data_IF_231697190260
#
_entry.id   IF_231697190260
#
_cell.length_a   1.000
_cell.length_b   1.000
_cell.length_c   1.000
_cell.angle_alpha   90.00
_cell.angle_beta   90.00
_cell.angle_gamma   90.00
#
_symmetry.space_group_name_H-M   'P 1'
#
loop_
_entity.id
_entity.type
_entity.pdbx_description
1 polymer ?
#
# COMPACT_ATOMS: atom_id res chain seq x y z
N UNK A 1 -31.16 -0.33 40.20
CA UNK A 1 -32.06 -0.53 39.20
C UNK A 1 -31.43 0.01 37.40
N UNK A 2 -30.47 0.75 36.85
CA UNK A 2 -30.30 1.28 36.32
C UNK A 2 -29.43 -0.01 35.27
N UNK A 3 -29.23 -1.06 35.66
CA UNK A 3 -28.62 -1.87 34.59
C UNK A 3 -30.28 -2.85 34.10
N UNK A 4 -31.05 -2.99 34.72
CA UNK A 4 -32.29 -3.38 34.26
C UNK A 4 -32.77 -2.99 32.95
N UNK A 5 -33.01 -1.81 32.88
CA UNK A 5 -33.37 -0.78 31.53
C UNK A 5 -32.92 -0.90 30.45
N UNK A 6 -31.11 -0.93 30.84
CA UNK A 6 -30.46 -1.22 29.71
C UNK A 6 -30.59 -2.37 29.31
N UNK A 7 -30.79 -3.56 29.75
CA UNK A 7 -31.13 -4.88 29.24
C UNK A 7 -32.02 -4.78 28.71
N UNK A 8 -33.32 -4.14 29.07
CA UNK A 8 -34.44 -4.27 28.52
C UNK A 8 -34.55 -3.52 26.96
N UNK A 9 -34.06 -2.34 27.08
CA UNK A 9 -34.21 -1.87 25.66
C UNK A 9 -33.11 -2.41 24.92
N UNK A 10 -31.78 -3.26 24.95
CA UNK A 10 -31.24 -3.73 24.39
C UNK A 10 -31.84 -5.06 23.68
N UNK A 11 -33.26 -5.65 24.56
CA UNK A 11 -33.74 -6.81 23.62
C UNK A 11 -34.66 -6.37 22.95
N UNK A 12 -35.55 -5.23 23.67
CA UNK A 12 -36.08 -4.43 22.50
C UNK A 12 -36.01 -4.43 20.93
N UNK A 13 -34.41 -3.85 21.32
CA UNK A 13 -33.67 -3.33 19.68
C UNK A 13 -33.04 -4.64 19.02
N UNK A 14 -32.77 -5.44 19.46
CA UNK A 14 -32.70 -7.17 18.67
C UNK A 14 -33.71 -7.50 18.34
N UNK A 15 -34.90 -7.73 18.91
CA UNK A 15 -36.81 -7.90 18.56
C UNK A 15 -37.15 -7.28 17.63
N UNK A 16 -36.66 -6.37 17.41
CA UNK A 16 -37.32 -5.21 16.18
C UNK A 16 -36.20 -5.17 14.90
N UNK A 17 -35.13 -5.61 15.12
CA UNK A 17 -33.68 -6.12 13.98
C UNK A 17 -34.28 -7.16 13.56
N UNK A 18 -35.01 -8.09 14.12
CA UNK A 18 -35.51 -9.42 14.02
C UNK A 18 -36.92 -9.42 13.37
N UNK A 19 -37.62 -8.79 13.57
CA UNK A 19 -38.70 -8.64 13.24
C UNK A 19 -39.20 -8.33 11.99
N UNK A 20 -38.58 -7.43 11.13
CA UNK A 20 -38.20 -7.28 9.84
C UNK A 20 -36.97 -7.46 9.06
N UNK A 21 -36.36 -8.77 9.17
CA UNK A 21 -35.28 -9.17 8.67
C UNK A 21 -34.82 -8.30 7.24
N UNK A 22 -35.29 -8.39 6.24
CA UNK A 22 -35.33 -7.75 4.59
C UNK A 22 -34.69 -6.24 4.87
N UNK A 23 -35.67 -5.92 5.63
CA UNK A 23 -35.40 -4.36 5.92
C UNK A 23 -33.58 -3.95 6.19
N UNK A 24 -33.78 -5.03 7.58
CA UNK A 24 -32.03 -4.82 8.38
C UNK A 24 -31.24 -5.32 7.17
N UNK A 25 -31.19 -6.41 6.49
CA UNK A 25 -30.23 -6.89 5.58
C UNK A 25 -29.66 -5.92 4.59
N UNK A 26 -31.23 -4.94 3.61
CA UNK A 26 -30.61 -4.18 2.67
C UNK A 26 -30.08 -2.77 3.64
N UNK A 27 -30.64 -2.39 4.69
CA UNK A 27 -29.97 -1.47 5.30
C UNK A 27 -28.18 -1.42 5.77
N UNK A 28 -27.88 -3.12 6.41
CA UNK A 28 -26.46 -3.06 6.64
C UNK A 28 -25.71 -3.27 5.09
N UNK A 29 -26.58 -4.38 4.10
CA UNK A 29 -25.83 -4.22 3.04
C UNK A 29 -25.15 -3.35 2.14
N UNK A 30 -26.54 -2.36 2.35
CA UNK A 30 -26.29 -0.80 1.11
C UNK A 30 -25.47 -0.04 2.32
N UNK A 31 -25.34 0.20 3.64
CA UNK A 31 -24.24 1.01 4.30
C UNK A 31 -22.76 0.45 4.05
N UNK A 32 -22.58 -1.17 3.93
CA UNK A 32 -21.66 -2.06 4.02
C UNK A 32 -20.51 -1.82 2.90
N UNK A 33 -21.74 -1.66 1.51
CA UNK A 33 -21.36 -1.58 0.01
C UNK A 33 -20.58 -0.11 -0.36
N UNK A 34 -21.12 1.14 0.71
CA UNK A 34 -20.92 2.68 0.54
C UNK A 34 -19.80 3.08 1.35
N UNK A 35 -19.63 2.12 2.54
CA UNK A 35 -18.69 2.11 3.09
C UNK A 35 -17.26 1.13 2.78
N UNK A 36 -17.26 0.33 2.07
CA UNK A 36 -16.55 -0.36 1.17
C UNK A 36 -16.16 0.31 -0.18
N UNK A 37 -16.86 1.20 -0.82
CA UNK A 37 -16.45 2.06 -1.87
C UNK A 37 -15.43 3.26 -1.53
N UNK A 38 -15.80 3.94 -0.55
CA UNK A 38 -15.49 5.16 0.27
C UNK A 38 -13.84 4.66 1.17
N UNK A 39 -13.81 3.99 1.93
CA UNK A 39 -13.05 3.30 2.41
C UNK A 39 -11.72 2.76 1.50
N UNK A 40 -11.77 1.86 0.55
CA UNK A 40 -11.45 1.25 -0.29
C UNK A 40 -10.73 2.18 -1.26
N UNK A 41 -11.30 3.33 -1.94
CA UNK A 41 -10.59 4.13 -2.43
C UNK A 41 -9.67 5.24 -1.80
N UNK A 42 -10.11 5.69 -0.30
CA UNK A 42 -9.29 6.04 0.83
C UNK A 42 -7.90 5.33 0.59
N UNK A 43 -8.23 4.49 1.10
CA UNK A 43 -6.60 3.08 1.21
C UNK A 43 -5.97 2.99 -0.20
N UNK A 44 -6.52 3.01 -0.87
CA UNK A 44 -5.98 2.97 -2.32
C UNK A 44 -5.23 4.17 -2.80
N UNK A 45 -5.62 5.39 -2.35
CA UNK A 45 -5.01 6.99 -2.49
C UNK A 45 -3.85 6.63 -1.26
N UNK A 46 -4.12 6.41 -0.13
CA UNK A 46 -2.94 6.40 0.36
C UNK A 46 -1.97 5.59 0.44
N UNK A 47 -2.44 4.49 -0.22
CA UNK A 47 -1.38 3.63 -0.56
C UNK A 47 -0.08 3.65 -1.53
N UNK A 48 -1.30 4.47 -3.04
CA UNK A 48 -0.48 5.14 -3.93
C UNK A 48 0.52 6.41 -3.46
N UNK A 49 -0.08 7.07 -2.88
CA UNK A 49 0.88 8.41 -2.05
C UNK A 49 1.88 8.30 -1.38
N UNK A 50 1.74 7.14 -0.75
CA UNK A 50 2.72 6.43 0.03
C UNK A 50 3.86 5.41 -0.81
N UNK A 51 3.41 4.89 -1.89
CA UNK A 51 4.67 4.54 -2.60
C UNK A 51 5.47 5.52 -3.46
N UNK A 52 4.58 6.79 -3.56
CA UNK A 52 5.43 7.81 -4.57
C UNK A 52 6.13 8.81 -3.47
N UNK A 53 5.90 8.98 -2.48
CA UNK A 53 6.21 10.07 -1.50
C UNK A 53 7.40 9.23 -0.69
N UNK A 54 7.15 8.14 -0.46
CA UNK A 54 8.48 7.21 0.43
C UNK A 54 8.98 6.07 -0.39
N UNK A 55 7.95 5.29 -1.06
CA UNK A 55 8.65 4.30 -2.13
C UNK A 55 9.88 4.85 -2.78
N UNK A 56 9.82 5.60 -3.67
CA UNK A 56 10.88 6.05 -4.76
C UNK A 56 12.00 6.40 -4.40
N UNK A 57 12.07 7.26 -2.99
CA UNK A 57 13.19 7.97 -2.33
C UNK A 57 13.47 7.20 -0.76
N UNK A 58 13.03 6.54 -0.76
CA UNK A 58 13.05 6.18 0.70
C UNK A 58 15.05 5.47 0.84
N UNK A 59 15.11 4.74 0.14
CA UNK A 59 16.30 3.65 -0.09
C UNK A 59 17.11 4.09 -1.18
N UNK A 60 16.58 4.84 -2.26
CA UNK A 60 17.75 5.94 -2.87
C UNK A 60 18.12 7.21 -2.83
N UNK A 61 19.11 7.76 -2.36
CA UNK A 61 19.78 8.91 -1.99
C UNK A 61 20.14 9.45 -3.25
N UNK A 62 20.41 9.03 -4.36
CA UNK A 62 21.59 9.57 -5.36
C UNK A 62 20.07 10.21 -6.30
N UNK A 63 20.59 11.20 -6.84
CA UNK A 63 20.27 11.94 -8.46
C UNK A 63 20.16 11.73 -9.49
N UNK A 64 21.38 11.35 -9.47
CA UNK A 64 21.63 10.88 -10.78
C UNK A 64 22.40 9.35 -11.20
N UNK A 65 21.79 8.66 -12.26
CA UNK A 65 22.74 7.09 -11.60
C UNK A 65 22.90 7.12 -13.83
N UNK A 66 24.25 7.48 -13.98
CA UNK A 66 24.78 7.08 -15.55
C UNK A 66 25.19 5.47 -15.47
N UNK A 67 24.85 5.19 -16.68
CA UNK A 67 25.10 3.55 -16.63
C UNK A 67 26.51 3.51 -18.11
N UNK A 68 27.16 3.02 -17.87
CA UNK A 68 28.49 3.01 -18.81
C UNK A 68 28.23 2.16 -19.97
N UNK A 69 28.62 2.05 -21.17
CA UNK A 69 29.16 1.28 -22.32
C UNK A 69 29.58 -0.12 -21.78
N UNK A 70 31.05 0.05 -21.19
CA UNK A 70 31.61 -0.68 -21.05
C UNK A 70 32.12 -0.91 -19.06
N UNK A 71 32.63 -1.88 -18.75
CA UNK A 71 32.82 -2.37 -17.25
C UNK A 71 34.11 -1.55 -17.20
N UNK A 72 34.23 -0.57 -16.16
CA UNK A 72 35.46 -0.06 -16.02
C UNK A 72 35.68 -0.70 -14.40
N UNK A 73 37.20 -0.02 -14.23
CA UNK A 73 38.08 -0.75 -13.07
C UNK A 73 38.12 0.50 -11.87
N UNK A 74 38.04 -0.10 -10.99
CA UNK A 74 38.83 1.12 -9.91
C UNK A 74 37.60 1.99 -9.59
N UNK A 75 38.26 3.15 -9.14
CA UNK A 75 37.31 3.97 -8.71
C UNK A 75 36.48 5.24 -9.51
N UNK A 76 35.50 5.79 -9.91
CA UNK A 76 35.67 6.68 -10.70
C UNK A 76 35.89 7.85 -10.15
N UNK A 77 36.47 9.18 -10.55
CA UNK A 77 36.78 10.35 -10.60
C UNK A 77 35.75 10.80 -9.65
N UNK A 78 34.26 11.00 -9.99
CA UNK A 78 33.42 11.73 -9.52
C UNK A 78 32.53 11.17 -9.59
N UNK A 79 31.62 10.78 -8.09
CA UNK A 79 30.24 10.14 -7.63
C UNK A 79 30.93 8.65 -7.22
N UNK A 80 29.72 7.79 -6.70
CA UNK A 80 30.46 6.56 -6.14
C UNK A 80 30.49 5.43 -7.66
N UNK A 81 31.21 4.47 -7.41
CA UNK A 81 31.10 3.14 -8.34
C UNK A 81 29.92 2.08 -7.69
N UNK A 82 28.83 1.80 -8.79
CA UNK A 82 28.11 0.78 -8.84
C UNK A 82 28.13 -0.45 -9.55
N UNK A 83 28.34 -1.73 -9.27
CA UNK A 83 28.10 -2.76 -10.24
C UNK A 83 26.28 -2.96 -9.75
N UNK A 84 25.57 -3.41 -11.47
CA UNK A 84 24.62 -3.46 -11.23
C UNK A 84 24.70 -4.60 -12.71
N UNK A 85 23.71 -5.75 -11.55
CA UNK A 85 23.54 -7.20 -13.10
C UNK A 85 21.94 -7.54 -12.73
N UNK A 86 21.38 -7.97 -13.67
CA UNK A 86 19.99 -8.46 -13.08
C UNK A 86 19.87 -10.04 -13.49
N UNK A 87 18.58 -10.81 -12.39
CA UNK A 87 18.98 -12.03 -12.67
C UNK A 87 17.40 -12.36 -12.85
N UNK A 88 17.32 -13.56 -12.99
CA UNK A 88 15.90 -13.96 -13.31
C UNK A 88 15.58 -15.23 -12.15
N UNK A 89 14.13 -15.04 -11.53
CA UNK A 89 14.31 -15.90 -10.28
C UNK A 89 12.72 -17.08 -10.43
N UNK A 90 13.29 -18.22 -10.71
CA UNK A 90 12.26 -19.11 -11.12
C UNK A 90 11.12 -19.01 -10.56
N UNK A 91 9.83 -19.05 -11.53
CA UNK A 91 8.54 -18.94 -11.44
C UNK A 91 8.42 -17.83 -11.14
N UNK A 92 8.39 -16.65 -11.33
CA UNK A 92 8.60 -15.21 -10.87
C UNK A 92 9.03 -14.51 -12.50
N UNK A 93 7.73 -13.49 -12.99
CA UNK A 93 8.28 -12.50 -14.55
C UNK A 93 9.13 -11.21 -14.50
N UNK A 94 9.74 -10.97 -12.58
CA UNK A 94 10.06 -10.05 -12.09
C UNK A 94 11.49 -10.36 -11.78
N UNK A 95 12.30 -9.38 -12.57
CA UNK A 95 13.79 -9.33 -12.40
C UNK A 95 14.05 -9.29 -10.96
N UNK A 96 15.24 -9.82 -10.57
CA UNK A 96 15.91 -9.22 -9.26
C UNK A 96 17.63 -8.95 -9.34
N UNK A 97 17.38 -7.36 -9.22
CA UNK A 97 18.61 -6.44 -9.59
C UNK A 97 19.52 -7.09 -8.22
N UNK A 98 20.72 -7.44 -8.91
CA UNK A 98 21.96 -6.90 -7.95
C UNK A 98 22.46 -5.78 -8.15
N UNK A 99 22.61 -5.06 -6.77
CA UNK A 99 23.55 -3.60 -6.88
C UNK A 99 24.76 -4.04 -5.65
N UNK A 100 25.59 -4.08 -6.48
CA UNK A 100 27.12 -4.05 -5.64
C UNK A 100 27.28 -2.86 -4.88
N UNK A 101 27.35 -2.35 -3.84
CA UNK A 101 27.95 -0.99 -3.62
C UNK A 101 29.10 -0.89 -3.10
N UNK A 102 30.01 0.29 -2.96
CA UNK A 102 31.01 0.56 -2.07
C UNK A 102 30.89 -0.14 -0.40
N UNK A 103 31.71 0.32 0.35
CA UNK A 103 31.66 0.20 1.80
C UNK A 103 31.68 1.33 2.01
N UNK A 104 30.62 1.61 2.61
CA UNK A 104 29.92 2.48 3.57
C UNK A 104 29.34 4.05 2.40
N UNK A 105 28.87 3.18 1.45
CA UNK A 105 28.12 4.24 0.53
C UNK A 105 26.98 5.23 0.97
N UNK A 106 27.17 6.34 0.58
CA UNK A 106 26.06 8.00 1.42
C UNK A 106 25.11 7.50 0.58
N UNK A 107 24.92 6.61 -0.49
CA UNK A 107 23.20 6.86 -1.73
C UNK A 107 22.21 5.55 -0.92
N UNK A 108 23.27 4.43 -0.29
CA UNK A 108 21.99 3.23 -0.32
C UNK A 108 22.09 3.33 1.25
N UNK A 109 20.65 2.38 1.44
CA UNK A 109 20.88 2.31 2.34
C UNK A 109 21.76 1.14 3.31
N UNK A 110 22.05 1.62 5.32
CA UNK A 110 23.16 1.52 5.88
C UNK A 110 22.75 0.28 6.88
N UNK A 111 21.55 0.13 7.23
CA UNK A 111 20.64 -0.64 7.87
C UNK A 111 19.50 -1.70 7.39
N UNK A 112 19.83 -2.65 8.01
CA UNK A 112 18.36 -3.37 7.73
C UNK A 112 17.02 -3.18 8.33
N UNK A 113 16.06 -3.46 8.65
CA UNK A 113 14.90 -3.02 9.31
C UNK A 113 14.96 -3.78 10.38
N UNK A 114 15.60 -4.83 10.84
CA UNK A 114 15.92 -5.10 12.34
C UNK A 114 17.17 -3.95 12.94
N UNK A 115 17.52 -3.20 12.08
CA UNK A 115 18.39 -2.24 12.93
C UNK A 115 20.03 -2.69 12.31
N UNK A 116 20.50 -3.49 12.20
CA UNK A 116 21.68 -4.19 11.58
C UNK A 116 22.29 -3.56 10.52
N UNK A 117 23.61 -2.95 10.73
CA UNK A 117 24.41 -2.71 9.65
C UNK A 117 24.71 -3.57 8.92
N UNK A 118 24.75 -2.89 7.14
CA UNK A 118 24.68 -4.05 6.50
C UNK A 118 26.26 -4.38 6.42
N UNK A 119 26.91 -5.49 5.60
CA UNK A 119 28.52 -6.22 5.86
C UNK A 119 28.16 -6.23 4.37
N UNK A 120 29.33 -5.61 3.74
CA UNK A 120 29.19 -5.92 2.28
C UNK A 120 29.90 -7.24 1.91
N UNK A 121 30.26 -8.34 2.96
CA UNK A 121 30.58 -9.64 2.42
C UNK A 121 28.92 -10.28 2.53
N UNK A 122 27.62 -10.02 2.53
CA UNK A 122 26.45 -10.30 2.92
C UNK A 122 25.71 -10.00 2.42
N UNK A 123 24.48 -10.92 1.59
CA UNK A 123 23.70 -10.66 0.81
C UNK A 123 22.26 -10.13 1.86
N UNK A 124 21.45 -8.75 1.24
CA UNK A 124 20.40 -8.10 1.73
C UNK A 124 19.25 -8.26 0.55
N UNK A 125 18.15 -8.36 0.49
CA UNK A 125 16.92 -8.52 0.11
C UNK A 125 16.29 -6.95 0.19
N UNK A 126 15.41 -6.34 -0.54
CA UNK A 126 14.28 -5.68 -0.39
C UNK A 126 13.14 -6.02 0.46
N UNK A 127 12.01 -5.43 0.44
CA UNK A 127 11.22 -5.56 1.30
C UNK A 127 10.43 -6.38 0.08
N UNK A 128 10.45 -5.38 -0.91
CA UNK A 128 9.35 -5.59 -2.35
C UNK A 128 10.12 -7.28 -3.01
N UNK A 129 11.87 -7.44 -2.66
CA UNK A 129 12.05 -8.82 -3.22
C UNK A 129 11.89 -9.74 -2.47
N UNK A 130 11.69 -9.39 -1.03
CA UNK A 130 11.53 -10.40 -0.16
C UNK A 130 9.91 -11.32 -0.34
N UNK A 131 8.86 -9.97 -0.21
CA UNK A 131 7.41 -10.50 -0.66
C UNK A 131 7.26 -10.89 -1.82
N UNK A 132 8.06 -10.54 -3.05
CA UNK A 132 8.03 -11.08 -4.27
C UNK A 132 8.56 -12.63 -4.66
N UNK A 133 9.09 -12.60 -3.79
CA UNK A 133 10.04 -14.15 -3.94
C UNK A 133 9.96 -15.13 -3.00
N UNK A 134 8.86 -14.48 -2.35
CA UNK A 134 8.51 -15.32 -0.63
C UNK A 134 9.72 -15.67 0.03
N UNK A 135 11.04 -14.98 0.14
CA UNK A 135 12.12 -15.32 1.27
C UNK A 135 12.14 -14.63 2.05
N UNK A 136 12.82 -15.27 3.16
CA UNK A 136 13.08 -14.56 4.56
C UNK A 136 14.14 -13.98 5.07
N UNK A 137 14.07 -13.17 6.00
CA UNK A 137 15.73 -13.24 6.32
C UNK A 137 15.87 -14.55 7.37
N UNK A 138 17.48 -14.91 6.42
CA UNK A 138 17.91 -16.46 7.11
C UNK A 138 17.90 -17.39 5.95
N UNK A 139 17.02 -17.51 5.11
CA UNK A 139 16.48 -18.46 4.14
C UNK A 139 17.90 -18.31 2.23
N UNK A 140 17.77 -18.86 2.14
CA UNK A 140 18.67 -19.06 0.81
C UNK A 140 17.29 -18.59 -0.76
N UNK A 141 18.24 -17.84 -1.61
CA UNK A 141 17.29 -18.00 -2.54
C UNK A 141 18.12 -18.21 -3.69
N UNK A 142 17.48 -18.96 -5.17
CA UNK A 142 18.07 -19.96 -5.87
C UNK A 142 17.43 -18.37 -7.16
N UNK A 143 18.66 -18.15 -7.85
CA UNK A 143 18.19 -17.00 -9.19
C UNK A 143 19.30 -18.04 -10.29
N UNK A 144 19.09 -17.37 -11.82
CA UNK A 144 19.90 -17.62 -12.82
C UNK A 144 20.38 -16.29 -13.13
N UNK A 145 21.75 -16.38 -13.90
CA UNK A 145 22.13 -14.67 -14.52
C UNK A 145 21.73 -14.89 -16.34
N UNK A 146 20.94 -13.91 -16.28
CA UNK A 146 20.54 -13.89 -17.68
C UNK A 146 20.96 -13.86 -18.51
N UNK A 147 22.71 -13.54 -18.79
CA UNK A 147 23.54 -13.97 -19.72
C UNK A 147 24.23 -15.01 -20.18
N UNK A 148 24.16 -16.00 -18.81
CA UNK A 148 25.08 -17.50 -19.14
C UNK A 148 24.16 -18.23 -18.32
N UNK A 149 22.88 -18.11 -18.17
CA UNK A 149 22.19 -19.03 -17.02
C UNK A 149 22.28 -20.13 -16.17
N UNK A 150 24.02 -19.07 -15.53
CA UNK A 150 24.14 -20.21 -14.47
C UNK A 150 23.54 -19.67 -13.00
N UNK A 151 22.98 -20.84 -12.65
CA UNK A 151 22.23 -20.97 -11.21
C UNK A 151 23.32 -20.50 -9.95
N UNK A 152 22.79 -19.69 -9.57
CA UNK A 152 23.46 -18.94 -8.37
C UNK A 152 22.44 -18.68 -6.68
N UNK A 153 22.95 -19.54 -5.65
CA UNK A 153 22.05 -20.08 -4.26
C UNK A 153 23.22 -18.78 -3.55
N UNK A 154 22.32 -18.03 -2.55
CA UNK A 154 22.75 -17.12 -1.69
C UNK A 154 21.37 -17.07 -0.86
N UNK A 155 22.41 -16.96 0.85
CA UNK A 155 21.61 -16.87 1.99
C UNK A 155 21.53 -15.10 2.14
N UNK A 156 20.42 -15.33 2.76
CA UNK A 156 19.74 -13.48 2.85
C UNK A 156 20.00 -13.70 4.45
N UNK A 157 20.94 -12.57 4.70
CA UNK A 157 21.29 -12.16 6.20
C UNK A 157 20.70 -11.11 6.75
N UNK A 158 19.58 -10.48 5.84
CA UNK A 158 18.64 -9.33 5.90
C UNK A 158 17.71 -9.05 5.42
N UNK A 159 16.69 -8.47 5.57
CA UNK A 159 15.61 -7.20 5.29
C UNK A 159 15.92 -5.99 5.01
N UNK A 160 15.76 -5.00 3.81
CA UNK A 160 15.92 -3.78 3.58
C UNK A 160 14.76 -3.08 3.56
N UNK A 161 14.40 -2.16 4.10
CA UNK A 161 12.97 -1.33 3.83
C UNK A 161 12.81 -0.93 2.11
N UNK A 162 12.48 -1.37 1.32
CA UNK A 162 12.71 -1.04 0.14
C UNK A 162 11.03 -1.55 -0.93
N UNK A 163 10.12 -0.86 -0.68
CA UNK A 163 9.06 -1.21 -1.10
C UNK A 163 8.57 -1.59 -2.72
N UNK A 164 9.32 -0.82 -3.66
CA UNK A 164 9.51 -0.13 -4.60
C UNK A 164 10.68 -0.62 -5.72
N UNK A 165 11.63 -1.35 -4.94
CA UNK A 165 12.40 -2.19 -6.17
C UNK A 165 12.73 -3.61 -5.28
N UNK A 166 13.29 -4.63 -6.59
CA UNK A 166 13.39 -5.56 -5.88
C UNK A 166 14.87 -5.91 -6.56
N UNK A 167 15.88 -5.49 -5.28
CA UNK A 167 17.34 -5.07 -5.24
C UNK A 167 17.61 -6.36 -4.13
N UNK A 168 18.67 -6.89 -4.70
CA UNK A 168 19.88 -7.66 -3.83
C UNK A 168 21.45 -6.51 -3.13
N UNK A 169 21.23 -6.19 -2.23
CA UNK A 169 22.25 -5.53 -2.00
C UNK A 169 23.12 -6.61 -1.48
N UNK A 170 24.44 -6.23 -1.67
CA UNK A 170 25.87 -6.66 -1.36
C UNK A 170 26.84 -5.80 -2.02
N UNK A 171 28.30 -6.09 -1.36
CA UNK A 171 29.46 -5.68 -1.74
C UNK A 171 30.16 -5.47 -3.23
N UNK A 172 30.69 -5.01 -4.02
CA UNK A 172 30.67 -4.84 -4.99
C UNK A 172 31.52 -6.13 -5.38
N UNK A 173 32.24 -6.37 -4.85
CA UNK A 173 33.10 -7.66 -4.71
C UNK A 173 32.07 -8.96 -5.21
N UNK A 174 31.04 -9.31 -4.69
CA UNK A 174 30.28 -10.22 -4.50
C UNK A 174 29.48 -10.16 -5.88
N UNK A 175 29.28 -8.64 -6.07
CA UNK A 175 28.26 -8.75 -6.84
C UNK A 175 29.01 -9.08 -8.47
N UNK A 176 30.29 -8.63 -8.25
CA UNK A 176 31.09 -9.00 -9.11
C UNK A 176 31.19 -10.67 -9.87
N UNK A 177 31.60 -10.99 -8.83
CA UNK A 177 31.64 -12.50 -8.29
C UNK A 177 30.07 -13.58 -9.51
N UNK A 178 29.66 -12.94 -8.46
CA UNK A 178 27.49 -13.30 -8.84
C UNK A 178 27.54 -13.29 -10.58
N UNK A 179 27.99 -12.26 -11.06
CA UNK A 179 28.73 -11.76 -12.30
C UNK A 179 29.44 -12.61 -13.40
N UNK A 180 30.37 -13.11 -12.46
CA UNK A 180 31.83 -13.75 -13.31
C UNK A 180 32.65 -13.24 -14.08
N UNK A 181 32.89 -11.37 -13.53
CA UNK A 181 33.59 -10.86 -13.66
C UNK A 181 34.70 -10.19 -13.04
N UNK A 182 35.49 -9.65 -13.08
CA UNK A 182 36.50 -8.79 -12.00
C UNK A 182 36.13 -8.64 -10.94
N UNK A 183 36.73 -8.16 -9.65
CA UNK A 183 36.05 -8.18 -8.47
C UNK A 183 35.98 -6.26 -8.29
N UNK A 184 36.94 -5.93 -8.89
CA UNK A 184 37.01 -4.33 -8.96
C UNK A 184 36.39 -3.57 -9.92
N UNK A 185 35.57 -4.11 -10.86
CA UNK A 185 34.19 -3.84 -12.10
C UNK A 185 33.00 -2.62 -11.40
N UNK A 186 32.88 -1.74 -12.36
CA UNK A 186 31.88 -0.71 -12.02
C UNK A 186 31.09 -0.62 -13.87
N UNK A 187 29.88 -0.58 -13.36
CA UNK A 187 28.70 -0.71 -14.75
C UNK A 187 28.39 0.68 -14.68
N UNK A 188 28.03 1.54 -13.62
CA UNK A 188 27.26 2.28 -13.13
C UNK A 188 28.07 3.32 -12.50
N UNK A 189 27.71 4.75 -12.61
CA UNK A 189 28.33 6.03 -11.60
C UNK A 189 27.00 6.34 -11.07
N UNK A 190 26.68 6.35 -9.80
CA UNK A 190 25.77 7.42 -8.77
C UNK A 190 26.43 8.74 -8.31
N UNK A 191 25.37 9.48 -8.41
CA UNK A 191 26.05 11.07 -7.78
C UNK A 191 24.73 11.76 -7.21
N UNK A 192 24.62 13.03 -6.54
CA UNK A 192 23.62 13.51 -5.96
C UNK A 192 24.10 14.83 -6.74
N UNK A 193 24.60 14.84 -7.36
CA UNK A 193 24.70 16.26 -8.15
C UNK A 193 25.58 15.89 -9.44
N UNK A 194 25.31 16.21 -11.13
CA UNK A 194 25.03 16.05 -11.95
C UNK A 194 26.98 16.60 -12.48
N UNK A 195 26.85 15.15 -13.18
CA UNK A 195 28.67 14.84 -13.23
C UNK A 195 28.41 14.92 -14.59
N UNK A 196 29.59 15.88 -15.50
CA UNK A 196 30.26 15.45 -16.77
C UNK A 196 30.77 14.45 -16.89
N UNK A 197 30.58 13.43 -17.67
CA UNK A 197 31.34 12.13 -18.11
C UNK A 197 31.34 12.30 -19.45
N UNK A 198 32.39 11.39 -20.73
CA UNK A 198 32.52 11.31 -21.48
C UNK A 198 31.26 10.96 -22.14
N UNK A 199 31.01 11.66 -23.35
CA UNK A 199 29.46 10.87 -23.98
C UNK A 199 29.77 9.75 -24.78
N UNK A 200 31.08 9.30 -24.74
CA UNK A 200 31.24 7.56 -25.89
C UNK A 200 31.68 6.76 -24.41
N UNK A 201 31.05 7.03 -23.19
CA UNK A 201 31.11 5.88 -21.74
C UNK A 201 30.47 6.11 -21.24
N UNK A 202 29.23 6.63 -21.88
CA UNK A 202 28.14 6.79 -21.33
C UNK A 202 26.56 6.30 -22.10
N UNK A 203 25.97 5.25 -21.71
CA UNK A 203 25.04 4.48 -22.04
C UNK A 203 23.84 4.92 -21.95
N UNK A 204 23.20 5.60 -20.68
CA UNK A 204 22.79 6.16 -21.04
C UNK A 204 22.66 6.93 -19.56
N UNK A 205 22.00 8.13 -19.14
CA UNK A 205 21.57 9.33 -17.89
C UNK A 205 20.56 9.19 -17.85
N UNK A 206 19.92 8.98 -16.34
CA UNK A 206 18.61 8.81 -15.76
C UNK A 206 18.69 9.45 -14.69
N UNK A 207 18.07 10.50 -14.25
CA UNK A 207 17.63 11.78 -13.13
C UNK A 207 16.45 11.16 -12.82
N UNK A 208 16.63 10.89 -11.46
CA UNK A 208 15.93 10.06 -10.61
C UNK A 208 14.55 11.00 -10.31
N UNK A 209 14.33 12.50 -9.97
CA UNK A 209 13.48 13.49 -10.09
C UNK A 209 12.47 13.13 -11.48
N UNK A 210 12.98 13.32 -12.22
CA UNK A 210 12.47 13.02 -13.73
C UNK A 210 11.81 11.40 -13.85
N UNK A 211 12.57 10.41 -13.28
CA UNK A 211 11.79 9.62 -13.46
C UNK A 211 10.78 9.03 -12.27
N UNK A 212 10.61 10.04 -11.27
CA UNK A 212 10.34 10.24 -10.22
C UNK A 212 8.53 10.95 -10.73
N UNK A 213 8.69 12.29 -11.51
CA UNK A 213 7.76 12.66 -12.35
C UNK A 213 6.96 11.71 -13.46
N UNK A 214 7.62 10.93 -14.02
CA UNK A 214 7.43 10.17 -15.19
C UNK A 214 6.11 9.12 -14.61
N UNK A 215 6.97 8.84 -13.48
CA UNK A 215 6.10 7.48 -12.76
C UNK A 215 4.78 8.43 -12.13
N UNK A 216 5.01 9.49 -11.42
CA UNK A 216 3.31 10.27 -10.89
C UNK A 216 2.34 10.44 -12.42
N UNK A 217 3.36 10.55 -13.76
CA UNK A 217 2.44 10.72 -15.03
C UNK A 217 1.62 9.55 -15.38
N UNK A 218 2.84 8.48 -15.47
CA UNK A 218 1.70 7.00 -15.46
C UNK A 218 0.97 6.79 -14.74
N UNK A 219 0.79 7.09 -13.32
CA UNK A 219 -0.01 6.64 -12.29
C UNK A 219 -1.32 7.62 -12.10
N UNK A 220 -1.07 8.61 -12.71
CA UNK A 220 -2.38 9.84 -13.14
C UNK A 220 -3.64 9.47 -13.07
N UNK A 221 -3.82 8.05 -14.32
CA UNK A 221 -4.73 7.61 -14.68
C UNK A 221 -5.63 7.24 -13.68
N UNK A 222 -5.06 6.15 -12.77
CA UNK A 222 -5.27 5.50 -11.28
C UNK A 222 -5.66 6.40 -10.47
N UNK A 223 -5.02 7.31 -10.12
CA UNK A 223 -5.75 7.99 -9.15
C UNK A 223 -6.86 8.80 -9.34
N UNK A 224 -7.43 9.07 -10.93
CA UNK A 224 -8.65 9.53 -11.20
C UNK A 224 -9.76 8.42 -10.92
N UNK A 225 -9.15 7.26 -11.61
CA UNK A 225 -10.25 5.96 -11.33
C UNK A 225 -10.55 6.05 -9.64
N UNK A 226 -9.83 6.18 -8.62
CA UNK A 226 -9.61 5.96 -7.13
C UNK A 226 -10.80 7.48 -6.92
N UNK A 227 -10.75 8.36 -7.62
CA UNK A 227 -11.89 9.78 -7.31
C UNK A 227 -13.22 9.17 -7.55
N UNK A 228 -12.90 8.78 -8.99
CA UNK A 228 -14.68 7.92 -9.31
C UNK A 228 -14.83 7.27 -8.41
N UNK A 229 -14.02 6.45 -7.79
CA UNK A 229 -14.24 5.61 -6.73
C UNK A 229 -14.96 5.71 -5.27
N UNK A 230 -14.40 7.12 -5.25
CA UNK A 230 -14.51 7.73 -3.96
C UNK A 230 -15.93 8.31 -4.30
N UNK A 231 -16.44 8.89 -5.25
CA UNK A 231 -17.08 9.79 -5.32
C UNK A 231 -18.55 8.79 -5.60
N UNK A 232 -18.61 7.73 -6.22
CA UNK A 232 -19.67 6.71 -6.42
C UNK A 232 -19.66 6.37 -5.23
N UNK A 233 -18.62 5.85 -3.87
CA UNK A 233 -18.91 5.39 -2.62
C UNK A 233 -19.94 6.53 -1.85
N UNK A 234 -19.57 7.87 -1.77
CA UNK A 234 -20.54 8.87 -1.54
C UNK A 234 -21.65 9.28 -1.85
N UNK A 235 -21.91 9.25 -3.20
CA UNK A 235 -23.69 8.74 -4.27
C UNK A 235 -23.91 7.52 -3.60
N UNK A 236 -23.64 6.53 -3.50
CA UNK A 236 -25.00 5.10 -2.44
C UNK A 236 -24.43 5.49 -1.38
N UNK A 237 -24.00 6.24 -0.66
CA UNK A 237 -23.64 6.23 0.80
C UNK A 237 -25.34 7.97 0.84
N UNK A 238 -25.51 8.61 0.65
CA UNK A 238 -26.93 9.67 -0.21
C UNK A 238 -27.60 8.72 -0.37
N UNK A 239 -27.83 7.43 -1.22
CA UNK A 239 -28.81 7.15 -1.72
C UNK A 239 -29.56 5.84 -0.51
N UNK A 240 -28.36 5.45 0.02
CA UNK A 240 -28.82 4.34 1.01
C UNK A 240 -29.77 4.89 2.53
N UNK A 241 -28.78 6.31 2.56
CA UNK A 241 -29.87 7.16 3.52
C UNK A 241 -30.84 7.70 3.52
N UNK A 242 -31.15 7.94 2.32
CA UNK A 242 -32.23 8.25 1.50
C UNK A 242 -33.64 7.07 1.72
N UNK A 243 -33.38 5.65 1.53
CA UNK A 243 -33.91 4.83 1.29
C UNK A 243 -34.32 4.61 2.59
N UNK A 244 -33.16 4.83 3.68
CA UNK A 244 -33.51 4.27 5.54
C UNK A 244 -34.56 5.58 5.80
N UNK A 245 -34.63 6.38 5.38
CA UNK A 245 -35.20 7.50 6.03
C UNK A 245 -36.50 7.66 5.19
N UNK A 246 -36.95 7.10 4.16
CA UNK A 246 -37.84 7.02 3.47
C UNK A 246 -38.62 5.59 4.42
N UNK A 247 -38.12 4.71 4.61
CA UNK A 247 -38.30 3.24 5.41
C UNK A 247 -39.06 3.40 7.04
N UNK A 248 -38.44 4.57 7.40
CA UNK A 248 -38.57 4.61 8.65
C UNK A 248 -39.98 5.92 8.45
N UNK A 249 -40.06 7.09 7.77
CA UNK A 249 -41.41 7.34 7.60
C UNK A 249 -42.40 6.53 7.21
N UNK A 250 -42.32 5.23 6.11
CA UNK A 250 -43.46 5.09 5.95
C UNK A 250 -43.90 3.74 7.13
N UNK A 251 -42.98 3.46 7.73
CA UNK A 251 -43.51 2.20 8.67
C UNK A 251 -43.91 3.10 9.91
N UNK A 252 -43.14 4.38 10.34
CA UNK A 252 -43.60 4.62 11.60
C UNK A 252 -44.58 5.30 11.51
N UNK A 253 -45.33 5.38 10.68
CA UNK A 253 -46.81 6.81 11.07
C UNK A 253 -47.68 5.94 11.31
N UNK A 254 -47.75 4.82 11.13
CA UNK A 254 -49.09 4.13 11.86
C UNK A 254 -47.90 4.11 14.06
N UNK A 255 -46.98 3.55 14.35
CA UNK A 255 -46.93 3.53 15.41
C UNK A 255 -46.80 5.46 15.86
N UNK A 256 -45.96 5.96 15.20
CA UNK A 256 -46.02 7.15 15.50
C UNK A 256 -47.47 7.82 16.17
N UNK A 257 -48.11 7.35 15.20
CA UNK A 257 -49.34 8.26 14.97
C UNK A 257 -50.27 7.72 16.82
N UNK A 258 -50.08 6.18 16.53
CA UNK A 258 -50.36 5.11 18.30
C UNK A 258 -49.66 5.94 19.30
N UNK A 259 -48.22 5.99 19.16
CA UNK A 259 -47.24 6.79 20.51
C UNK A 259 -47.48 7.94 20.52
N UNK A 260 -48.29 9.09 19.52
CA UNK A 260 -48.77 10.77 20.07
C UNK A 260 -49.70 10.24 20.84
N UNK A 261 -51.03 9.42 20.38
CA UNK A 261 -52.29 9.26 21.11
C UNK A 261 -52.23 8.85 22.40
N UNK A 262 -50.86 8.13 23.14
CA UNK A 262 -50.55 7.75 24.53
C UNK A 262 -49.35 8.30 24.98
N UNK A 263 -49.27 10.43 24.58
CA UNK A 263 -48.89 10.76 25.21
C UNK A 263 -47.12 10.95 24.81
N UNK A 264 -46.66 10.50 24.10
CA UNK A 264 -45.22 10.30 23.96
C UNK A 264 -44.53 11.60 23.02
N UNK A 265 -43.43 12.06 23.66
CA UNK A 265 -42.94 13.25 23.66
C UNK A 265 -42.45 13.57 22.01
N UNK A 266 -42.13 14.43 20.92
CA UNK A 266 -41.60 14.09 19.51
C UNK A 266 -40.09 13.74 19.75
N UNK A 267 -39.59 14.28 20.87
CA UNK A 267 -38.06 13.71 21.18
C UNK A 267 -38.00 12.23 21.56
N UNK A 268 -39.12 11.86 22.47
CA UNK A 268 -38.69 9.93 23.10
C UNK A 268 -39.34 9.00 21.40
N UNK A 269 -39.89 9.31 20.84
CA UNK A 269 -40.61 9.12 19.25
C UNK A 269 -39.40 8.83 18.68
N UNK A 270 -38.55 9.70 18.30
CA UNK A 270 -37.69 10.13 17.54
C UNK A 270 -36.14 9.30 18.06
N UNK A 271 -35.99 9.58 19.76
CA UNK A 271 -35.07 8.84 19.90
C UNK A 271 -35.13 7.54 19.37
N UNK A 272 -35.94 7.00 19.78
CA UNK A 272 -36.61 5.15 19.77
C UNK A 272 -36.17 4.64 18.31
N UNK A 273 -36.94 5.87 16.85
CA UNK A 273 -37.28 5.22 15.92
C UNK A 273 -34.88 5.28 15.38
N UNK A 274 -34.69 6.63 15.67
CA UNK A 274 -33.58 6.61 15.14
C UNK A 274 -32.48 5.35 16.02
N UNK A 275 -32.33 5.11 17.11
CA UNK A 275 -31.50 4.60 17.91
C UNK A 275 -31.22 3.03 17.45
N UNK A 276 -32.42 2.39 16.90
CA UNK A 276 -32.28 1.31 16.15
C UNK A 276 -31.19 1.55 14.58
N UNK A 277 -31.73 1.97 14.18
CA UNK A 277 -30.85 2.56 12.55
C UNK A 277 -29.36 2.77 12.91
N UNK A 278 -29.32 3.32 14.01
CA UNK A 278 -27.62 3.64 14.37
C UNK A 278 -26.85 2.38 14.61
N UNK A 279 -27.41 1.29 15.10
CA UNK A 279 -26.82 -0.49 15.34
C UNK A 279 -26.92 -0.83 14.15
N UNK A 280 -27.54 -0.44 13.53
CA UNK A 280 -27.45 -1.38 11.86
C UNK A 280 -26.25 -0.55 11.02
N UNK A 281 -26.23 0.81 10.67
CA UNK A 281 -24.97 1.56 10.54
C UNK A 281 -24.08 0.97 11.34
N UNK A 282 -23.24 1.14 12.25
CA UNK A 282 -22.75 0.49 12.83
C UNK A 282 -21.85 -0.40 12.09
N UNK A 283 -23.04 -1.84 12.12
CA UNK A 283 -22.63 -2.94 11.48
C UNK A 283 -22.35 -2.78 10.09
N UNK A 284 -23.18 -1.92 9.45
CA UNK A 284 -22.82 -2.21 8.10
C UNK A 284 -21.56 -1.72 7.99
N UNK A 285 -20.87 -0.48 8.78
CA UNK A 285 -19.51 -0.03 8.61
C UNK A 285 -18.65 -0.62 8.94
N UNK A 286 -18.35 -1.76 10.29
CA UNK A 286 -17.71 -2.97 10.60
C UNK A 286 -18.03 -3.62 9.61
N UNK A 287 -18.70 -4.53 8.89
CA UNK A 287 -17.77 -5.05 7.66
C UNK A 287 -18.08 -4.62 6.17
N UNK A 288 -17.96 -3.42 6.15
CA UNK A 288 -17.33 -2.51 4.88
C UNK A 288 -16.12 -2.52 5.08
N UNK A 289 -15.23 -1.98 6.35
CA UNK A 289 -14.04 -1.92 6.45
C UNK A 289 -12.96 -3.00 6.43
N UNK A 290 -13.67 -4.27 6.91
CA UNK A 290 -12.40 -5.39 6.76
C UNK A 290 -12.68 -5.70 5.29
N UNK A 291 -13.74 -5.87 4.22
CA UNK A 291 -14.02 -5.79 3.22
C UNK A 291 -12.92 -5.06 2.37
N UNK A 292 -13.47 -3.97 2.30
CA UNK A 292 -12.12 -2.75 1.76
C UNK A 292 -10.63 -3.44 1.93
N UNK A 293 -10.69 -3.54 2.94
CA UNK A 293 -8.77 -3.72 3.70
C UNK A 293 -8.78 -4.88 2.75
N UNK A 294 -9.31 -6.34 2.83
CA UNK A 294 -9.11 -7.53 2.02
C UNK A 294 -9.44 -7.01 0.39
N UNK A 295 -10.12 -6.30 0.06
CA UNK A 295 -10.29 -6.71 -1.23
C UNK A 295 -8.73 -5.52 -2.03
N UNK A 296 -8.44 -3.99 -0.84
CA UNK A 296 -6.96 -3.92 -1.55
C UNK A 296 -6.07 -4.69 -1.32
N UNK A 297 -5.58 -5.81 -0.05
CA UNK A 297 -4.67 -6.57 -0.10
C UNK A 297 -4.61 -7.73 -1.20
N UNK A 298 -5.61 -8.24 -1.35
CA UNK A 298 -5.74 -9.11 -2.63
C UNK A 298 -5.70 -8.85 -4.06
N UNK A 299 -6.27 -7.32 -3.84
CA UNK A 299 -6.03 -7.02 -5.69
C UNK A 299 -4.39 -6.50 -5.62
N UNK A 300 -3.71 -5.80 -4.85
CA UNK A 300 -2.13 -5.66 -4.38
C UNK A 300 -1.53 -6.76 -4.12
N UNK A 301 -1.79 -7.76 -4.38
CA UNK A 301 -0.79 -9.34 -4.08
C UNK A 301 -0.52 -9.42 -6.05
N UNK A 302 -2.23 -9.13 -6.52
CA UNK A 302 -1.43 -9.20 -7.96
C UNK A 302 -0.51 -9.09 -8.64
N UNK A 303 -0.59 -7.52 -8.07
CA UNK A 303 0.38 -6.08 -8.73
C UNK A 303 2.15 -6.64 -7.90
N UNK A 304 2.30 -7.33 -7.21
CA UNK A 304 3.13 -7.41 -6.68
C UNK A 304 4.07 -8.53 -7.37
N UNK A 305 2.95 -9.79 -7.38
CA UNK A 305 3.37 -10.64 -8.18
C UNK A 305 4.24 -10.24 -9.60
N UNK A 306 3.49 -9.39 -10.36
CA UNK A 306 3.74 -8.74 -11.75
C UNK A 306 4.39 -7.77 -11.68
N UNK A 307 4.85 -7.02 -11.35
CA UNK A 307 5.67 -5.59 -11.01
C UNK A 307 6.29 -5.62 -10.11
N UNK A 308 6.53 -6.73 -9.24
CA UNK A 308 7.79 -6.28 -8.24
C UNK A 308 8.03 -5.36 -7.43
N UNK A 309 6.59 -4.73 -7.02
CA UNK A 309 6.12 -3.32 -6.38
C UNK A 309 5.03 -3.81 -5.05
N UNK A 310 5.89 -3.36 -3.49
CA UNK A 310 4.67 -3.67 -2.73
C UNK A 310 4.24 -2.40 -2.31
N UNK A 311 2.65 -2.67 -2.81
CA UNK A 311 2.09 -1.67 -2.40
C UNK A 311 1.10 -2.25 -0.78
N UNK A 312 1.53 -1.90 0.26
CA UNK A 312 1.23 -2.05 1.37
C UNK A 312 0.10 -1.43 1.81
N UNK A 313 -1.31 -1.87 1.87
CA UNK A 313 -2.50 -1.31 2.20
C UNK A 313 -2.13 -0.50 3.15
N UNK A 314 -1.92 0.85 3.08
CA UNK A 314 -1.58 2.35 4.37
C UNK A 314 -2.60 2.16 4.29
N UNK A 315 -2.86 2.71 5.77
CA UNK A 315 -4.11 3.26 6.78
C UNK A 315 -3.66 4.38 7.19
N UNK A 316 -3.79 5.54 7.24
CA UNK A 316 -3.65 6.84 7.79
C UNK A 316 -4.92 7.15 8.22
N UNK A 317 -4.96 6.45 9.38
CA UNK A 317 -6.26 6.54 10.88
C UNK A 317 -6.34 7.50 10.85
N UNK A 318 -5.47 8.86 11.13
CA UNK A 318 -5.35 9.99 12.09
C UNK A 318 -6.29 11.15 10.84
N UNK A 319 -6.03 10.63 9.34
CA UNK A 319 -6.61 11.24 8.54
C UNK A 319 -8.11 10.75 8.06
N UNK A 320 -8.30 9.77 8.28
CA UNK A 320 -9.86 8.96 7.83
C UNK A 320 -10.67 9.51 8.96
N UNK A 321 -10.34 9.54 10.34
CA UNK A 321 -11.01 9.61 11.19
C UNK A 321 -11.44 11.90 10.97
N UNK A 322 -10.44 12.52 11.02
CA UNK A 322 -10.89 13.60 10.30
C UNK A 322 -11.70 14.07 9.26
N UNK A 323 -11.16 13.65 8.23
CA UNK A 323 -12.07 13.59 6.93
C UNK A 323 -13.93 13.22 7.25
N UNK A 324 -13.84 11.90 7.92
CA UNK A 324 -15.26 11.16 8.20
C UNK A 324 -16.03 12.34 9.59
N UNK A 325 -15.20 12.63 10.13
CA UNK A 325 -15.75 13.72 11.10
C UNK A 325 -16.32 14.49 10.52
N UNK A 326 -15.48 15.39 10.08
CA UNK A 326 -16.09 16.46 8.62
C UNK A 326 -16.90 16.16 7.92
N UNK A 327 -17.33 15.12 7.28
CA UNK A 327 -18.21 14.92 6.58
C UNK A 327 -19.44 14.21 7.25
N UNK A 328 -19.98 13.97 8.34
CA UNK A 328 -20.98 13.72 9.59
C UNK A 328 -21.29 14.96 10.65
N UNK A 329 -20.20 15.97 10.23
CA UNK A 329 -20.71 17.32 10.98
C UNK A 329 -21.24 18.04 10.07
N UNK A 330 -21.00 18.22 9.37
CA UNK A 330 -22.12 18.67 8.01
C UNK A 330 -23.31 18.42 7.35
N UNK A 331 -23.82 16.74 7.58
CA UNK A 331 -25.12 16.89 7.82
C UNK A 331 -26.38 16.80 8.83
#
# INVERSE_FOLDING_TARGET
MKNSHAKTQLKMRVRSVIGHPGRSIVTVFGVAVASFCILGGLIVHDSLDDLMTNGLTSSIKYEYLYRLNSLQTGTPDEGEALFQNYYEVDGSTVQLSAQGTVENSKYFPDKTDSGDKLEPDKYYLTSAAAETFGVKAGEEITFNNIADLKEHKVKISGIVTDNTHCYLYTGRKNAAELAGVDEDVYNCIISKDKVELDKDLVASETEMTVAADTMENLMGPMKVIVIAFEILGMIMGVFVLYLIINMIVSESSTNISVMKVLGFSRKEISNRVLNVNHVLICLGFILGFPMAYLFVKVGYADTIENYGMLLSPVVKAKFHCDRFCTYMGNI
#
